data_IF_930818796599
#
_entry.id   IF_930818796599
#
_cell.length_a   1.000
_cell.length_b   1.000
_cell.length_c   1.000
_cell.angle_alpha   90.00
_cell.angle_beta   90.00
_cell.angle_gamma   90.00
#
_symmetry.space_group_name_H-M   'P 1'
#
loop_
_entity.id
_entity.type
_entity.pdbx_description
1 polymer ?
#
# COMPACT_ATOMS: atom_id res chain seq x y z
N UNK A 1 0.83 16.73 -12.90
CA UNK A 1 -0.08 16.79 -11.80
C UNK A 1 -1.13 15.36 -11.99
N UNK A 2 -1.82 15.17 -12.23
CA UNK A 2 -2.88 13.99 -11.82
C UNK A 2 -2.68 13.21 -13.45
N UNK A 3 -3.03 14.02 -14.58
CA UNK A 3 -2.84 13.35 -16.06
C UNK A 3 -1.10 12.81 -16.41
N UNK A 4 -0.70 13.20 -15.79
CA UNK A 4 0.93 12.83 -15.98
C UNK A 4 1.36 10.93 -14.68
N UNK A 5 0.36 11.25 -13.60
CA UNK A 5 0.34 9.76 -12.87
C UNK A 5 -0.34 8.67 -13.45
N UNK A 6 -1.77 9.32 -14.17
CA UNK A 6 -2.35 8.41 -15.11
C UNK A 6 -1.79 7.76 -15.70
N UNK A 7 -0.99 8.07 -16.58
CA UNK A 7 0.03 7.44 -17.74
C UNK A 7 1.13 6.77 -17.43
N UNK A 8 1.58 7.05 -16.24
CA UNK A 8 2.77 6.43 -15.83
C UNK A 8 2.21 4.85 -15.26
N UNK A 9 1.11 5.28 -15.07
CA UNK A 9 0.50 4.16 -14.08
C UNK A 9 -0.04 3.23 -15.18
N UNK A 10 -1.02 3.58 -16.34
CA UNK A 10 -1.27 2.91 -17.07
C UNK A 10 -0.29 2.59 -18.03
N UNK A 11 1.25 2.91 -18.07
CA UNK A 11 2.32 2.66 -18.94
C UNK A 11 2.96 1.67 -17.82
N UNK A 12 3.25 1.41 -16.79
CA UNK A 12 3.78 0.08 -16.03
C UNK A 12 2.76 -1.37 -16.11
N UNK A 13 1.66 -0.72 -15.86
CA UNK A 13 0.64 -2.15 -15.80
C UNK A 13 0.64 -2.40 -17.08
N UNK A 14 0.56 -2.12 -18.19
CA UNK A 14 0.77 -2.44 -19.88
C UNK A 14 1.99 -3.63 -19.52
N UNK A 15 2.86 -3.28 -18.93
CA UNK A 15 4.15 -4.74 -18.88
C UNK A 15 3.79 -5.27 -18.36
N UNK A 16 2.77 -5.76 -17.27
CA UNK A 16 2.23 -6.76 -16.88
C UNK A 16 3.31 -7.72 -16.08
N UNK A 17 3.95 -6.66 -15.00
CA UNK A 17 5.18 -7.02 -14.21
C UNK A 17 4.53 -8.18 -12.99
N UNK A 18 5.39 -8.84 -12.87
CA UNK A 18 5.53 -9.60 -11.57
C UNK A 18 5.01 -9.31 -9.92
N UNK A 19 5.74 -8.16 -10.13
CA UNK A 19 5.57 -7.96 -8.92
C UNK A 19 5.44 -5.93 -9.24
N UNK A 20 4.34 -5.58 -8.56
CA UNK A 20 4.33 -3.76 -8.65
C UNK A 20 4.74 -2.94 -7.51
N UNK A 21 5.67 -2.18 -7.63
CA UNK A 21 5.62 -0.98 -6.23
C UNK A 21 5.09 0.40 -7.14
N UNK A 22 3.86 0.64 -5.92
CA UNK A 22 3.73 2.03 -6.10
C UNK A 22 3.39 2.67 -5.11
N UNK A 23 4.34 3.96 -5.18
CA UNK A 23 3.97 5.00 -3.93
C UNK A 23 2.84 5.84 -4.14
N UNK A 24 1.87 6.21 -3.05
CA UNK A 24 0.90 7.25 -3.55
C UNK A 24 -0.18 7.30 -4.34
N UNK A 25 -0.29 6.48 -5.45
CA UNK A 25 -0.64 6.11 -6.78
C UNK A 25 -2.00 7.05 -7.36
N UNK A 26 -2.53 7.30 -5.96
CA UNK A 26 -3.97 8.62 -6.52
C UNK A 26 -3.44 9.93 -6.07
N UNK A 27 -2.63 10.21 -5.47
CA UNK A 27 -2.26 11.62 -5.02
C UNK A 27 -2.27 12.35 -6.25
N UNK A 28 -3.18 13.74 -6.09
CA UNK A 28 -3.59 14.67 -7.05
C UNK A 28 -3.95 14.50 -7.98
N UNK A 29 -4.53 13.16 -8.44
CA UNK A 29 -5.70 12.22 -9.36
C UNK A 29 -7.14 12.80 -9.32
N UNK A 30 -8.25 13.04 -10.23
CA UNK A 30 -9.49 13.12 -9.69
C UNK A 30 -10.22 11.71 -9.04
N UNK A 31 -10.97 11.77 -8.57
CA UNK A 31 -11.80 10.84 -7.99
C UNK A 31 -12.03 9.80 -8.67
N UNK A 32 -12.85 9.94 -9.76
CA UNK A 32 -13.00 8.80 -11.08
C UNK A 32 -11.43 8.43 -11.58
N UNK A 33 -10.52 9.23 -11.86
CA UNK A 33 -9.36 8.34 -12.20
C UNK A 33 -8.34 7.44 -10.86
N UNK A 34 -8.80 8.14 -9.82
CA UNK A 34 -8.21 7.51 -8.68
C UNK A 34 -8.66 5.90 -8.11
N UNK A 35 -10.22 5.65 -8.70
CA UNK A 35 -11.36 4.40 -8.88
C UNK A 35 -10.48 4.13 -9.74
N UNK A 36 -10.43 4.08 -11.39
CA UNK A 36 -9.72 3.34 -11.85
C UNK A 36 -8.47 3.19 -11.82
N UNK A 37 -7.46 3.81 -11.40
CA UNK A 37 -5.88 3.09 -11.13
C UNK A 37 -6.16 2.02 -9.75
N UNK A 38 -7.06 2.74 -8.68
CA UNK A 38 -6.97 1.65 -7.72
C UNK A 38 -7.94 -0.05 -8.16
N UNK A 39 -8.78 -0.20 -8.90
CA UNK A 39 -9.32 -0.78 -9.61
C UNK A 39 -8.52 -1.97 -10.78
N UNK A 40 -7.26 -0.82 -11.49
CA UNK A 40 -6.66 -1.55 -12.38
C UNK A 40 -5.71 -2.23 -11.68
N UNK A 41 -4.86 -1.87 -10.05
CA UNK A 41 -3.89 -2.70 -9.52
C UNK A 41 -4.78 -3.92 -8.87
N UNK A 42 -5.70 -3.74 -8.55
CA UNK A 42 -6.26 -5.22 -8.22
C UNK A 42 -6.22 -6.04 -8.80
N UNK A 43 -6.98 -5.46 -10.65
CA UNK A 43 -6.94 -6.11 -12.04
C UNK A 43 -5.47 -7.27 -11.55
N UNK A 44 -4.76 -6.21 -12.09
CA UNK A 44 -2.86 -6.93 -11.70
C UNK A 44 -2.59 -7.55 -10.71
N UNK A 45 -2.66 -7.84 -9.18
CA UNK A 45 -2.92 -8.87 -8.26
C UNK A 45 -3.44 -9.64 -8.45
N UNK A 46 -4.98 -9.98 -9.07
CA UNK A 46 -5.79 -10.83 -9.21
C UNK A 46 -5.27 -11.69 -10.67
N UNK A 47 -4.67 -11.22 -11.77
CA UNK A 47 -3.56 -12.22 -12.72
C UNK A 47 -2.21 -12.72 -12.18
N UNK A 48 -2.43 -12.57 -10.89
CA UNK A 48 -1.04 -13.44 -10.37
C UNK A 48 0.51 -12.43 -10.06
N UNK A 49 -0.13 -11.05 -9.94
CA UNK A 49 1.19 -9.83 -9.58
C UNK A 49 1.15 -9.68 -8.41
N UNK A 50 2.30 -9.75 -7.68
CA UNK A 50 2.43 -9.11 -6.28
C UNK A 50 2.53 -7.33 -6.65
N UNK A 51 1.54 -6.82 -5.85
CA UNK A 51 1.31 -5.13 -5.82
C UNK A 51 1.30 -5.19 -4.34
N UNK A 52 2.51 -3.97 -3.99
CA UNK A 52 2.89 -3.07 -2.68
C UNK A 52 2.55 -2.25 -2.86
N UNK A 53 1.65 -1.38 -2.38
CA UNK A 53 1.04 -0.01 -2.34
C UNK A 53 1.75 0.40 -1.24
N UNK A 54 2.59 2.01 -1.07
CA UNK A 54 2.77 2.83 -0.37
C UNK A 54 1.60 3.79 -0.01
N UNK A 55 1.18 3.82 0.86
CA UNK A 55 0.19 5.15 1.02
C UNK A 55 0.28 5.61 2.42
N UNK A 56 -0.81 6.87 2.34
CA UNK A 56 -1.01 7.75 3.65
C UNK A 56 -2.40 7.78 3.76
N UNK A 57 -3.33 7.55 2.77
CA UNK A 57 -4.18 7.62 2.35
C UNK A 57 -4.91 5.97 2.55
N UNK A 58 -5.94 5.89 4.08
CA UNK A 58 -6.16 4.67 4.50
C UNK A 58 -7.67 4.53 4.10
N UNK A 59 -8.14 5.20 3.61
CA UNK A 59 -9.68 5.03 2.35
C UNK A 59 -9.33 4.04 1.28
N UNK A 60 -8.03 4.16 0.70
CA UNK A 60 -7.18 4.03 -0.47
C UNK A 60 -6.80 2.58 -0.05
N UNK A 61 -6.20 2.57 0.94
CA UNK A 61 -5.53 0.88 1.71
C UNK A 61 -6.46 -0.22 1.39
N UNK A 62 -7.49 0.44 2.60
CA UNK A 62 -8.50 -0.72 2.97
C UNK A 62 -9.34 -0.73 1.71
N UNK A 63 -9.41 0.00 0.88
CA UNK A 63 -10.05 -0.46 -0.03
C UNK A 63 -9.55 -1.73 -1.25
N UNK A 64 -7.99 -1.22 -1.48
CA UNK A 64 -7.39 -2.30 -2.25
C UNK A 64 -6.25 -3.35 -1.57
N UNK A 65 -5.88 -3.24 -0.50
CA UNK A 65 -5.13 -4.45 -0.10
C UNK A 65 -5.84 -5.54 0.55
N UNK A 66 -5.12 -6.59 0.55
CA UNK A 66 -5.24 -8.13 1.26
C UNK A 66 -4.80 -7.71 2.87
N UNK A 67 -3.75 -7.11 2.93
CA UNK A 67 -3.09 -6.94 4.16
C UNK A 67 -2.47 -5.55 4.26
N UNK A 68 -2.24 -4.91 5.79
CA UNK A 68 -1.62 -3.88 5.91
C UNK A 68 -1.16 -4.13 7.27
N UNK A 69 0.52 -3.59 6.89
CA UNK A 69 1.63 -2.92 7.46
C UNK A 69 1.89 -1.73 7.44
N UNK A 70 2.57 -0.87 9.11
CA UNK A 70 2.63 0.31 9.11
C UNK A 70 3.99 0.52 9.34
N UNK A 71 4.71 1.65 8.86
CA UNK A 71 6.14 1.96 9.28
C UNK A 71 5.73 3.27 10.14
N UNK A 72 6.63 3.24 11.43
CA UNK A 72 6.68 4.12 12.34
C UNK A 72 8.42 3.82 12.95
N UNK A 73 8.94 4.89 12.94
CA UNK A 73 10.27 5.13 13.39
C UNK A 73 11.18 5.03 12.70
N UNK A 74 11.14 4.20 11.44
CA UNK A 74 11.74 3.55 10.75
C UNK A 74 11.72 2.06 10.73
N UNK A 75 10.87 1.64 11.11
CA UNK A 75 10.27 0.00 11.75
C UNK A 75 9.25 -0.09 10.88
N UNK A 76 8.86 -0.99 10.69
CA UNK A 76 7.50 -1.48 10.13
C UNK A 76 6.82 -2.85 10.41
N UNK A 77 5.54 -2.69 11.12
CA UNK A 77 5.32 -3.69 11.78
C UNK A 77 4.95 -4.89 11.00
N UNK A 78 4.38 -6.43 11.48
CA UNK A 78 4.17 -6.88 11.68
C UNK A 78 2.45 -6.61 9.58
N UNK A 79 2.79 -7.90 9.25
CA UNK A 79 1.40 -7.39 8.24
C UNK A 79 0.05 -8.01 8.91
N UNK A 80 -0.47 -7.16 8.73
CA UNK A 80 -2.05 -7.36 9.37
C UNK A 80 -3.05 -7.90 8.63
N UNK A 81 -3.40 -8.67 8.23
CA UNK A 81 -4.63 -9.10 6.90
C UNK A 81 -5.91 -7.87 7.52
N UNK A 82 -6.28 -7.36 6.12
CA UNK A 82 -7.26 -6.63 6.09
C UNK A 82 -8.54 -6.62 6.77
N UNK A 83 -9.10 -8.37 6.96
CA UNK A 83 -9.88 -8.62 7.80
C UNK A 83 -10.13 -8.45 9.19
N UNK A 84 -8.55 -8.27 9.86
CA UNK A 84 -8.33 -7.94 11.11
C UNK A 84 -8.13 -6.58 11.49
N UNK A 85 -8.09 -5.87 10.44
CA UNK A 85 -7.61 -4.12 10.53
C UNK A 85 -8.72 -3.44 10.68
N UNK A 86 -8.52 -2.44 11.41
CA UNK A 86 -9.37 -1.47 11.89
C UNK A 86 -8.83 0.10 11.33
N UNK A 87 -9.03 0.73 11.02
CA UNK A 87 -8.68 2.72 11.14
C UNK A 87 -7.87 3.02 12.79
N UNK A 88 -8.87 2.51 13.50
CA UNK A 88 -8.29 2.65 15.40
C UNK A 88 -6.74 1.48 14.89
N UNK A 89 -6.78 0.67 14.92
CA UNK A 89 -5.91 -0.37 14.99
C UNK A 89 -4.36 0.16 14.29
N UNK A 90 -4.77 0.52 13.15
CA UNK A 90 -3.74 1.40 11.87
C UNK A 90 -2.92 2.18 12.64
N UNK A 91 -4.04 3.41 12.87
CA UNK A 91 -3.48 4.50 13.66
C UNK A 91 -3.55 4.66 14.71
N UNK A 92 -3.14 3.63 15.87
CA UNK A 92 -2.46 3.01 17.26
C UNK A 92 -0.91 2.65 16.66
N UNK A 93 -1.25 1.97 15.24
CA UNK A 93 0.48 1.68 15.42
C UNK A 93 0.88 2.34 14.36
N UNK A 94 0.47 3.66 13.70
CA UNK A 94 1.23 4.38 12.99
C UNK A 94 1.42 5.78 14.08
N UNK A 95 0.77 5.81 15.47
CA UNK A 95 1.13 6.65 16.53
C UNK A 95 2.38 6.07 17.04
N UNK A 96 3.00 5.11 17.22
CA UNK A 96 3.76 4.03 17.50
C UNK A 96 3.26 3.15 19.07
N UNK A 97 2.10 2.91 18.82
CA UNK A 97 1.26 2.10 19.81
C UNK A 97 1.87 0.18 19.51
N UNK A 98 2.53 -0.71 20.46
CA UNK A 98 2.81 -2.11 20.10
C UNK A 98 1.88 -2.55 19.60
N UNK A 99 2.24 -3.73 19.23
CA UNK A 99 1.78 -5.02 18.96
C UNK A 99 2.45 -5.68 18.32
N UNK A 100 3.69 -6.18 19.59
CA UNK A 100 4.96 -7.00 19.36
C UNK A 100 5.85 -6.73 18.15
N UNK A 101 6.60 -6.23 18.86
CA UNK A 101 8.14 -6.02 18.04
C UNK A 101 8.58 -7.08 17.85
N UNK A 102 8.67 -7.70 16.50
CA UNK A 102 9.89 -8.42 16.07
C UNK A 102 11.22 -8.08 16.37
N UNK A 103 12.07 -8.08 17.89
CA UNK A 103 13.40 -8.16 17.59
C UNK A 103 14.27 -7.97 16.65
N UNK A 104 14.38 -6.54 15.81
CA UNK A 104 15.42 -7.24 14.71
C UNK A 104 16.55 -6.88 15.65
N UNK A 105 17.59 -7.93 16.64
CA UNK A 105 18.67 -7.95 16.95
C UNK A 105 19.87 -7.60 15.87
N UNK A 106 19.86 -6.68 15.27
CA UNK A 106 21.03 -5.96 14.99
C UNK A 106 22.38 -6.19 15.19
N UNK A 107 23.04 -7.80 15.10
CA UNK A 107 24.46 -8.10 15.22
C UNK A 107 25.31 -7.01 14.79
N UNK A 108 26.05 -5.90 15.13
CA UNK A 108 27.20 -5.15 14.65
C UNK A 108 28.35 -6.04 15.10
N UNK A 109 28.80 -6.19 13.80
CA UNK A 109 30.07 -6.74 13.79
C UNK A 109 30.87 -6.05 13.86
#
# INVERSE_FOLDING_TARGET
GGNLQKFIVGRELDRRPSVMVVNQPTWGVDAGAAAHIRQALIELSRSGSAVLVISQDLDELFEISDAIAVMHNGELSKPMPIAEATFEKVGLLMGGAEPGHAEHSLETA
#
